data_IF_167097940647
#
_entry.id   IF_167097940647
#
_cell.length_a   1.000
_cell.length_b   1.000
_cell.length_c   1.000
_cell.angle_alpha   90.00
_cell.angle_beta   90.00
_cell.angle_gamma   90.00
#
_symmetry.space_group_name_H-M   'P 1'
#
loop_
_entity.id
_entity.type
_entity.pdbx_description
1 polymer ?
#
# COMPACT_ATOMS: atom_id res chain seq x y z
N UNK A 1 7.71 -14.48 18.62
CA UNK A 1 7.39 -13.70 19.75
C UNK A 1 6.67 -12.67 19.38
N UNK A 2 5.22 -12.84 19.87
CA UNK A 2 4.40 -12.32 18.91
C UNK A 2 4.66 -11.37 18.93
N UNK A 3 4.82 -11.01 17.30
CA UNK A 3 3.72 -9.86 16.65
C UNK A 3 2.28 -9.87 15.98
N UNK A 4 2.03 -11.40 15.89
CA UNK A 4 0.49 -11.62 15.75
C UNK A 4 -0.60 -11.04 16.80
N UNK A 5 -0.09 -11.68 18.28
CA UNK A 5 -0.94 -11.62 19.42
C UNK A 5 -1.35 -9.74 19.41
N UNK A 6 -0.34 -8.83 19.25
CA UNK A 6 -0.63 -7.52 18.84
C UNK A 6 -1.68 -6.96 17.92
N UNK A 7 -1.75 -7.99 17.26
CA UNK A 7 -3.50 -8.10 16.31
C UNK A 7 -4.62 -8.68 16.38
N UNK A 8 -5.59 -8.46 17.30
CA UNK A 8 -6.37 -9.48 17.08
C UNK A 8 -7.03 -9.38 15.46
N UNK A 9 -7.18 -10.35 15.42
CA UNK A 9 -7.14 -11.60 14.45
C UNK A 9 -8.68 -10.91 13.93
N UNK A 10 -8.56 -10.09 12.88
CA UNK A 10 -9.86 -9.49 12.45
C UNK A 10 -9.01 -9.05 11.18
N UNK A 11 -9.13 -9.16 9.72
CA UNK A 11 -9.51 -9.08 8.58
C UNK A 11 -8.02 -8.55 7.76
N UNK A 12 -7.46 -9.18 7.42
CA UNK A 12 -6.00 -9.33 5.83
C UNK A 12 -5.67 -8.09 5.47
N UNK A 13 -6.92 -7.30 5.25
CA UNK A 13 -6.72 -6.25 4.27
C UNK A 13 -7.79 -4.92 5.03
N UNK A 14 -7.59 -4.26 5.51
CA UNK A 14 -7.49 -2.86 6.43
C UNK A 14 -9.40 -2.48 6.72
N UNK A 15 -9.19 -3.81 7.95
CA UNK A 15 -10.94 -3.77 8.40
C UNK A 15 -11.54 -3.62 7.48
N UNK A 16 -12.21 -4.52 6.50
CA UNK A 16 -13.06 -4.36 5.21
C UNK A 16 -14.52 -3.76 6.16
N UNK A 17 -14.79 -2.27 5.97
CA UNK A 17 -15.51 -1.83 6.45
C UNK A 17 -16.37 -1.55 5.77
N UNK A 18 -17.42 -2.79 6.14
CA UNK A 18 -18.71 -2.48 5.74
C UNK A 18 -19.36 -1.28 6.06
N UNK A 19 -18.99 -0.76 6.47
CA UNK A 19 -19.73 0.78 6.87
C UNK A 19 -19.34 1.96 5.60
N UNK A 20 -18.00 1.79 4.82
CA UNK A 20 -17.44 2.69 4.32
C UNK A 20 -18.71 3.34 3.22
N UNK A 21 -19.65 2.56 2.55
CA UNK A 21 -20.71 2.56 1.86
C UNK A 21 -21.52 3.41 2.52
N UNK A 22 -21.52 3.77 3.64
CA UNK A 22 -22.73 4.75 4.43
C UNK A 22 -21.76 5.69 4.23
N UNK A 23 -20.65 6.40 4.21
CA UNK A 23 -20.00 7.67 4.60
C UNK A 23 -19.85 7.73 3.33
N UNK A 24 -19.80 7.25 2.29
CA UNK A 24 -18.97 7.57 0.60
C UNK A 24 -20.64 8.16 0.11
N UNK A 25 -22.26 7.72 0.58
CA UNK A 25 -22.76 8.53 -0.52
C UNK A 25 -22.71 10.03 -0.12
N UNK A 26 -22.06 10.92 -0.11
CA UNK A 26 -22.73 12.02 0.34
C UNK A 26 -22.07 13.50 -0.84
N UNK A 27 -20.25 13.19 -0.42
CA UNK A 27 -19.11 13.73 -1.02
C UNK A 27 -18.58 13.54 -2.20
N UNK A 28 -18.63 12.46 -2.89
CA UNK A 28 -17.99 12.06 -4.16
C UNK A 28 -18.20 12.29 -5.56
N UNK A 29 -19.17 13.17 -6.15
CA UNK A 29 -20.00 13.27 -6.99
C UNK A 29 -19.39 14.74 -7.69
N UNK A 30 -18.44 15.07 -6.96
CA UNK A 30 -17.71 16.39 -7.56
C UNK A 30 -16.50 16.47 -7.77
N UNK A 31 -15.92 15.42 -8.82
CA UNK A 31 -14.63 15.37 -9.71
C UNK A 31 -15.20 15.12 -10.70
N UNK A 32 -14.42 16.51 -11.77
CA UNK A 32 -14.47 16.79 -12.71
C UNK A 32 -14.29 15.60 -13.55
N UNK A 33 -14.41 15.43 -14.91
CA UNK A 33 -14.95 14.04 -15.65
C UNK A 33 -12.81 14.23 -16.33
N UNK A 34 -12.16 14.59 -15.57
CA UNK A 34 -10.71 14.44 -15.69
C UNK A 34 -10.07 12.71 -15.52
N UNK A 35 -10.49 12.65 -14.57
CA UNK A 35 -10.31 11.21 -13.63
C UNK A 35 -10.60 10.55 -14.91
N UNK A 36 -9.93 9.25 -15.22
CA UNK A 36 -10.36 7.84 -16.11
C UNK A 36 -10.97 6.56 -15.37
N UNK A 37 -10.25 6.90 -14.10
CA UNK A 37 -10.57 5.42 -13.32
C UNK A 37 -11.15 6.04 -12.10
N UNK A 38 -12.51 5.83 -11.13
CA UNK A 38 -13.19 6.38 -10.18
C UNK A 38 -12.78 5.50 -8.85
N UNK A 39 -13.41 6.35 -8.21
CA UNK A 39 -13.35 5.33 -6.52
C UNK A 39 -14.27 4.57 -6.68
N UNK A 40 -13.46 2.99 -6.06
CA UNK A 40 -14.31 2.03 -6.36
C UNK A 40 -13.58 1.15 -7.14
N UNK A 41 -12.15 1.30 -7.93
CA UNK A 41 -11.15 0.80 -8.35
C UNK A 41 -10.56 0.29 -7.66
N UNK A 42 -9.42 -0.49 -7.74
CA UNK A 42 -8.13 -1.15 -6.80
C UNK A 42 -6.98 0.17 -6.65
N UNK A 43 -7.02 1.19 -8.05
CA UNK A 43 -6.19 2.19 -8.32
C UNK A 43 -6.59 3.24 -9.15
N UNK A 44 -6.14 4.15 -8.71
CA UNK A 44 -6.53 5.75 -10.03
C UNK A 44 -5.60 6.08 -10.28
N UNK A 45 -5.94 6.67 -11.61
CA UNK A 45 -5.60 7.11 -13.00
C UNK A 45 -5.91 8.71 -12.91
N UNK A 46 -5.08 8.96 -13.49
CA UNK A 46 -5.07 10.91 -13.84
C UNK A 46 -3.94 11.20 -14.80
N UNK A 47 -4.93 11.66 -15.83
CA UNK A 47 -3.87 11.90 -16.74
C UNK A 47 -3.04 13.37 -16.46
N UNK A 48 -1.37 13.48 -17.14
CA UNK A 48 -1.11 14.08 -17.11
C UNK A 48 -1.24 15.63 -18.02
N UNK A 49 -2.09 16.31 -18.16
CA UNK A 49 -2.59 17.25 -19.03
C UNK A 49 -2.74 16.38 -20.35
N UNK A 50 -2.05 16.80 -21.46
CA UNK A 50 -2.40 16.78 -22.55
C UNK A 50 -0.87 16.48 -23.36
N UNK A 51 -0.51 15.58 -22.57
CA UNK A 51 1.19 15.18 -23.09
C UNK A 51 1.04 13.30 -23.04
N UNK A 52 -0.01 12.85 -23.04
CA UNK A 52 0.00 11.26 -23.56
C UNK A 52 -0.08 10.34 -22.07
N UNK A 53 0.95 10.91 -20.90
CA UNK A 53 0.83 10.01 -19.63
C UNK A 53 -0.32 10.17 -18.88
N UNK A 54 -0.36 9.18 -17.90
CA UNK A 54 -1.32 9.11 -16.98
C UNK A 54 -0.19 8.62 -15.77
N UNK A 55 -0.71 9.05 -14.38
CA UNK A 55 -0.19 8.72 -13.12
C UNK A 55 -1.21 8.11 -12.24
N UNK A 56 -0.75 6.72 -12.55
CA UNK A 56 -1.57 5.52 -12.02
C UNK A 56 -0.31 5.24 -10.44
N UNK A 57 -1.81 5.10 -9.59
CA UNK A 57 -1.45 5.49 -7.70
C UNK A 57 -2.64 4.10 -7.30
N UNK A 58 -1.68 3.44 -6.56
CA UNK A 58 -2.37 2.80 -5.27
C UNK A 58 -1.85 2.78 -3.70
N UNK A 59 -2.83 3.02 -2.78
CA UNK A 59 -2.34 3.37 -1.55
C UNK A 59 -3.09 1.81 -0.87
N UNK A 60 -2.36 0.66 -0.26
CA UNK A 60 -2.81 0.00 0.60
C UNK A 60 -1.74 -0.02 1.70
N UNK A 61 -2.60 -0.78 2.70
CA UNK A 61 -1.63 -0.99 4.31
C UNK A 61 -2.85 -1.99 5.20
N UNK A 62 -2.68 -3.08 6.08
CA UNK A 62 -2.66 -3.98 6.44
C UNK A 62 -1.98 -4.05 7.57
N UNK A 63 -2.64 -4.94 8.54
CA UNK A 63 -2.16 -5.59 9.85
C UNK A 63 -1.23 -6.51 9.44
N UNK A 64 -0.03 -6.66 9.84
CA UNK A 64 1.23 -8.12 9.85
C UNK A 64 0.08 -9.39 10.20
N UNK A 65 0.15 -10.34 9.40
CA UNK A 65 -0.92 -11.41 9.06
C UNK A 65 0.05 -13.18 9.55
N UNK A 66 1.43 -12.68 9.54
CA UNK A 66 2.15 -13.21 9.34
C UNK A 66 3.41 -13.11 10.84
N UNK A 67 3.54 -14.18 11.61
CA UNK A 67 5.13 -13.71 12.81
C UNK A 67 6.10 -13.35 12.20
N UNK A 68 6.82 -13.57 11.25
CA UNK A 68 8.06 -13.71 10.58
C UNK A 68 8.09 -11.79 10.08
N UNK A 69 8.56 -11.26 10.42
CA UNK A 69 8.34 -9.96 10.14
C UNK A 69 8.93 -9.16 9.05
N UNK A 70 10.45 -10.21 8.48
CA UNK A 70 10.85 -10.31 7.33
C UNK A 70 9.48 -10.65 5.91
N UNK A 71 8.95 -11.78 6.27
CA UNK A 71 8.04 -12.30 5.49
C UNK A 71 6.64 -10.88 5.41
N UNK A 72 6.25 -10.98 6.80
CA UNK A 72 5.38 -9.42 6.50
C UNK A 72 5.73 -8.45 5.55
N UNK A 73 6.81 -7.52 5.62
CA UNK A 73 6.92 -6.70 4.72
C UNK A 73 7.48 -7.38 2.89
N UNK A 74 7.40 -8.64 3.26
CA UNK A 74 7.47 -9.13 1.45
C UNK A 74 5.75 -9.11 1.44
N UNK A 75 4.79 -9.54 2.01
CA UNK A 75 3.74 -9.65 1.82
C UNK A 75 3.11 -8.07 1.65
N UNK A 76 3.65 -7.64 1.89
CA UNK A 76 2.65 -5.97 2.35
C UNK A 76 3.12 -5.12 0.94
N UNK A 77 4.60 -5.63 0.45
CA UNK A 77 4.83 -4.87 -0.95
C UNK A 77 4.38 -5.92 -1.83
N UNK A 78 4.07 -6.77 -2.05
CA UNK A 78 3.32 -7.76 -2.91
C UNK A 78 1.98 -7.18 -3.49
N UNK A 79 1.48 -6.96 -1.98
CA UNK A 79 -0.01 -6.58 -2.12
C UNK A 79 -0.10 -5.14 -2.67
N UNK A 80 0.79 -3.67 -2.09
CA UNK A 80 0.60 -2.89 -2.72
C UNK A 80 1.35 -2.76 -4.19
N UNK A 81 1.93 -3.77 -4.86
CA UNK A 81 2.41 -3.66 -5.76
C UNK A 81 1.15 -4.52 -6.93
N UNK A 82 0.44 -5.19 -6.42
CA UNK A 82 -0.92 -6.01 -6.87
C UNK A 82 -2.08 -4.90 -7.26
N UNK A 83 -2.46 -4.13 -7.15
CA UNK A 83 -3.10 -3.44 -7.50
C UNK A 83 -2.79 -2.27 -9.00
N UNK A 84 -1.81 -2.16 -9.13
CA UNK A 84 -0.98 -1.58 -9.80
C UNK A 84 -0.77 -2.77 -11.07
N UNK A 85 -0.28 -3.81 -11.03
CA UNK A 85 -0.71 -4.85 -11.80
C UNK A 85 -1.79 -5.26 -12.19
N UNK A 86 -3.27 -5.27 -11.66
CA UNK A 86 -4.43 -5.23 -11.80
C UNK A 86 -5.07 -4.63 -13.19
N UNK A 87 -3.90 -3.04 -13.13
CA UNK A 87 -4.82 -2.27 -14.36
C UNK A 87 -3.27 -2.64 -15.53
N UNK A 88 -2.48 -4.18 -15.44
CA UNK A 88 -1.62 -3.98 -16.86
C UNK A 88 -0.82 -3.23 -16.42
N UNK A 89 -0.13 -2.49 -15.43
CA UNK A 89 1.15 -1.50 -15.71
C UNK A 89 1.93 -2.98 -15.11
N UNK A 90 2.72 -3.13 -15.66
CA UNK A 90 4.04 -3.82 -15.02
C UNK A 90 5.52 -2.75 -14.93
N UNK A 91 5.26 -2.09 -14.74
CA UNK A 91 6.73 -1.01 -14.09
C UNK A 91 5.75 -0.18 -12.46
N UNK A 92 6.94 0.02 -11.94
CA UNK A 92 6.62 0.46 -11.08
C UNK A 92 7.28 1.95 -11.09
N UNK A 93 7.30 3.01 -10.62
CA UNK A 93 8.66 3.65 -10.73
C UNK A 93 8.97 4.53 -9.72
N UNK A 94 7.67 4.50 -8.65
CA UNK A 94 8.40 4.56 -7.56
C UNK A 94 7.61 3.68 -6.33
N UNK A 95 8.28 3.30 -5.00
CA UNK A 95 7.33 2.87 -3.67
C UNK A 95 7.96 3.43 -2.74
N UNK A 96 6.56 4.21 -2.01
CA UNK A 96 6.89 5.01 -0.40
C UNK A 96 5.89 4.06 0.47
N UNK A 97 6.97 3.84 1.54
CA UNK A 97 6.46 2.89 2.78
C UNK A 97 5.73 3.33 3.70
N UNK A 98 4.24 2.75 4.22
CA UNK A 98 4.10 3.28 5.51
C UNK A 98 4.31 1.81 6.40
N UNK A 99 4.73 2.54 7.44
CA UNK A 99 4.71 1.44 9.12
C UNK A 99 4.42 1.89 9.92
N UNK A 100 4.07 1.26 10.71
CA UNK A 100 3.49 1.83 12.04
C UNK A 100 3.53 0.79 13.11
N UNK A 101 4.55 0.87 14.19
CA UNK A 101 5.48 0.29 15.43
C UNK A 101 4.05 0.17 16.33
N UNK A 102 3.91 -0.61 16.95
CA UNK A 102 3.25 -1.46 17.78
C UNK A 102 3.53 -0.80 19.17
N UNK A 103 2.73 0.06 20.19
CA UNK A 103 3.02 0.17 21.26
C UNK A 103 3.33 -0.02 22.11
N UNK A 104 2.91 -1.37 21.82
CA UNK A 104 2.84 -2.24 23.03
C UNK A 104 4.00 -3.03 22.74
N UNK A 105 5.06 -3.24 21.66
CA UNK A 105 6.64 -3.55 21.91
C UNK A 105 7.33 -2.83 22.24
N UNK A 106 8.42 -3.11 23.20
CA UNK A 106 9.55 -2.90 24.01
C UNK A 106 10.34 -1.80 22.79
N UNK A 107 10.97 -1.04 23.02
CA UNK A 107 11.79 -0.17 22.09
C UNK A 107 13.10 -1.43 21.63
N UNK A 108 13.72 -2.33 22.35
CA UNK A 108 14.68 -3.78 22.05
C UNK A 108 13.57 -4.34 20.65
N UNK A 109 12.63 -4.37 21.33
CA UNK A 109 11.66 -5.23 19.65
C UNK A 109 11.71 -4.29 18.63
N UNK A 110 10.98 -3.45 18.76
CA UNK A 110 11.01 -2.53 17.91
C UNK A 110 12.48 -2.11 17.01
N UNK A 111 13.20 -1.95 17.32
CA UNK A 111 14.72 -2.20 16.86
C UNK A 111 14.89 -3.51 16.13
N UNK A 112 14.73 -4.57 16.45
CA UNK A 112 14.35 -5.88 15.71
C UNK A 112 13.30 -5.84 14.45
N UNK A 113 12.18 -5.34 14.54
CA UNK A 113 11.04 -6.11 14.19
C UNK A 113 11.08 -4.34 12.83
N UNK A 114 11.09 -3.83 13.29
CA UNK A 114 10.72 -2.59 12.17
C UNK A 114 11.90 -2.90 10.87
N UNK A 115 13.29 -3.29 11.67
CA UNK A 115 14.36 -3.28 10.38
C UNK A 115 14.03 -4.03 9.50
N UNK A 116 13.63 -5.78 9.93
CA UNK A 116 13.36 -6.63 9.52
C UNK A 116 11.78 -6.69 8.50
N UNK A 117 11.07 -5.42 8.96
CA UNK A 117 10.23 -5.35 7.94
C UNK A 117 10.34 -4.15 6.64
N UNK A 118 11.00 -3.10 7.02
CA UNK A 118 11.91 -2.70 5.95
C UNK A 118 12.62 -3.07 4.82
N UNK A 119 13.20 -4.37 5.38
CA UNK A 119 14.33 -5.17 5.13
C UNK A 119 13.44 -6.41 3.96
N UNK A 120 12.40 -6.51 4.33
CA UNK A 120 11.45 -7.41 3.51
C UNK A 120 10.64 -6.88 2.47
N UNK A 121 10.47 -5.24 2.75
CA UNK A 121 9.60 -4.38 1.81
C UNK A 121 10.82 -4.20 0.38
N UNK A 122 12.02 -3.52 1.08
CA UNK A 122 13.13 -3.23 -0.26
C UNK A 122 13.12 -4.49 -1.09
N UNK A 123 13.51 -5.81 -0.15
CA UNK A 123 14.08 -6.68 -1.09
C UNK A 123 13.01 -6.93 -1.99
N UNK A 124 11.44 -7.50 -1.58
CA UNK A 124 10.57 -7.54 -2.61
C UNK A 124 10.51 -6.04 -3.84
N UNK A 125 10.47 -5.00 -3.24
CA UNK A 125 10.30 -3.71 -4.25
C UNK A 125 11.47 -4.50 -5.50
N UNK A 126 12.70 -4.50 -4.75
CA UNK A 126 13.95 -4.55 -6.02
C UNK A 126 14.05 -5.75 -6.69
N UNK A 127 12.90 -7.31 -6.65
CA UNK A 127 12.94 -8.08 -7.15
C UNK A 127 11.80 -7.85 -7.82
N UNK A 128 11.17 -6.50 -7.68
CA UNK A 128 9.64 -6.55 -8.71
C UNK A 128 10.59 -5.12 -10.05
N UNK A 129 11.60 -4.87 -9.52
CA UNK A 129 12.28 -3.89 -10.75
C UNK A 129 12.16 -2.74 -10.06
N UNK A 130 11.62 -2.39 -9.13
CA UNK A 130 11.17 -1.10 -8.45
C UNK A 130 11.94 -0.96 -7.06
N UNK A 131 12.02 0.93 -6.40
CA UNK A 131 12.61 1.22 -5.31
C UNK A 131 11.72 1.52 -3.66
N UNK A 132 12.10 1.31 -3.57
CA UNK A 132 11.45 2.51 -1.76
C UNK A 132 11.99 3.47 -1.94
N UNK A 133 11.75 4.69 -2.01
CA UNK A 133 11.88 6.19 -2.62
C UNK A 133 12.01 6.90 -0.82
N UNK A 134 10.91 6.22 -0.13
CA UNK A 134 10.97 6.94 1.32
C UNK A 134 9.93 6.12 1.58
N UNK A 135 9.30 7.11 3.07
CA UNK A 135 8.40 6.62 4.01
C UNK A 135 8.22 7.03 5.19
N UNK A 136 6.93 6.81 5.93
CA UNK A 136 6.86 7.28 7.22
C UNK A 136 6.80 6.40 7.85
N UNK A 137 7.03 6.42 9.40
CA UNK A 137 7.22 5.22 10.48
C UNK A 137 6.60 6.15 12.04
N UNK A 138 5.39 5.35 12.05
CA UNK A 138 4.27 6.01 13.26
C UNK A 138 4.36 4.95 14.48
N UNK A 139 3.79 5.45 15.74
CA UNK A 139 3.30 4.94 16.85
C UNK A 139 2.15 4.49 16.55
N UNK A 140 1.71 3.32 16.59
CA UNK A 140 0.09 2.93 16.77
C UNK A 140 0.48 1.79 17.97
N UNK A 141 -1.22 1.56 18.32
CA UNK A 141 -1.38 0.66 19.50
C UNK A 141 -1.28 -0.60 18.65
N UNK A 142 -2.06 -0.58 17.40
CA UNK A 142 -1.72 -1.77 16.55
C UNK A 142 -0.37 -1.38 15.31
N UNK A 143 0.31 -2.91 15.00
CA UNK A 143 1.31 -2.58 14.03
C UNK A 143 0.55 -2.58 12.89
N UNK A 144 1.02 -1.94 11.53
CA UNK A 144 0.45 -1.56 10.42
C UNK A 144 2.00 -1.53 9.20
N UNK A 145 1.68 -1.90 8.57
CA UNK A 145 2.11 -1.96 7.17
C UNK A 145 1.61 -2.12 5.97
N UNK A 146 2.33 -1.37 4.98
CA UNK A 146 1.76 -1.11 3.65
C UNK A 146 2.12 -0.10 2.87
N UNK A 147 1.87 0.58 1.87
CA UNK A 147 2.43 1.32 0.95
C UNK A 147 1.72 2.50 0.10
N UNK A 148 2.42 2.77 -0.83
CA UNK A 148 1.88 3.73 -1.79
C UNK A 148 2.60 3.19 -3.27
N UNK A 149 2.04 2.33 -4.42
CA UNK A 149 2.91 2.38 -5.47
C UNK A 149 2.28 3.25 -6.41
N UNK A 150 3.47 3.94 -7.35
CA UNK A 150 3.17 4.50 -8.12
C UNK A 150 3.96 4.42 -9.83
N UNK A 151 3.28 5.05 -10.39
CA UNK A 151 4.25 5.13 -11.86
C UNK A 151 3.08 5.97 -12.66
N UNK A 152 4.57 6.09 -13.91
CA UNK A 152 3.19 7.28 -14.77
C UNK A 152 4.05 6.10 -16.41
N UNK A 153 2.59 6.20 -16.56
CA UNK A 153 1.96 5.22 -18.17
C UNK A 153 1.48 6.27 -18.76
N UNK A 154 2.12 5.15 -19.99
CA UNK A 154 1.18 5.98 -21.41
C UNK A 154 -0.33 4.90 -21.17
N UNK A 155 -1.25 5.73 -21.62
CA UNK A 155 -2.46 5.41 -21.98
C UNK A 155 -2.61 3.70 -22.52
N UNK A 156 -1.88 3.59 -23.40
CA UNK A 156 -1.88 2.53 -24.45
C UNK A 156 -1.17 1.63 -23.42
N UNK A 157 -0.46 1.27 -21.95
CA UNK A 157 -0.04 0.68 -21.19
C UNK A 157 -1.33 0.23 -19.85
N UNK A 158 -1.92 1.01 -19.93
CA UNK A 158 -3.30 0.95 -18.90
C UNK A 158 -4.23 0.22 -19.74
N UNK A 159 -4.68 -1.03 -18.97
CA UNK A 159 -5.53 -1.87 -19.39
C UNK A 159 -7.22 -2.13 -18.47
N UNK A 160 -8.17 -1.80 -19.27
CA UNK A 160 -9.15 -1.32 -18.73
C UNK A 160 -10.56 -1.82 -19.56
#
# INVERSE_FOLDING_TARGET
MEVVQATKLRAICACDLEQAGKFVNGQWYSLSKASLFYIGMDSSVVPLGDSGYSLVQTIDYFYPSVEDPYIAGKIACANVLSDLYALGVTRCDNVLMITASSTKLTEKQRDIVVPLLIRGVKDLAEQAGTRVTGGETMLNPWPMIGGVASSVCRESEIIS
#
